data_IF_738652456886
#
_entry.id   IF_738652456886
#
_cell.length_a   1.000
_cell.length_b   1.000
_cell.length_c   1.000
_cell.angle_alpha   90.00
_cell.angle_beta   90.00
_cell.angle_gamma   90.00
#
_symmetry.space_group_name_H-M   'P 1'
#
loop_
_entity.id
_entity.type
_entity.pdbx_description
1 polymer ?
#
# COMPACT_ATOMS: atom_id res chain seq x y z
N UNK A 1 0.07 -2.18 10.71
CA UNK A 1 1.68 -2.76 11.46
C UNK A 1 2.34 -2.05 10.24
N UNK A 2 3.34 -1.34 10.92
CA UNK A 2 4.21 -0.96 10.16
C UNK A 2 5.22 -1.67 10.10
N UNK A 3 5.86 -2.26 9.19
CA UNK A 3 7.00 -2.90 8.42
C UNK A 3 8.30 -2.02 8.75
N UNK A 4 9.26 -2.51 9.57
CA UNK A 4 10.63 -2.16 9.99
C UNK A 4 11.56 -2.78 9.05
N UNK A 5 11.50 -2.06 7.61
CA UNK A 5 12.15 -1.81 6.25
C UNK A 5 13.83 -1.96 6.46
N UNK A 6 13.93 -1.19 7.59
CA UNK A 6 15.89 -1.04 7.87
C UNK A 6 16.14 -2.19 8.39
N UNK A 7 16.14 -2.70 9.53
CA UNK A 7 16.09 -4.27 10.17
C UNK A 7 15.70 -5.12 9.01
N UNK A 8 14.23 -5.17 8.16
CA UNK A 8 14.27 -6.16 7.03
C UNK A 8 15.01 -6.06 6.21
N UNK A 9 16.10 -4.98 5.58
CA UNK A 9 16.81 -5.35 4.48
C UNK A 9 18.69 -4.99 4.47
N UNK A 10 18.51 -4.49 6.09
CA UNK A 10 19.81 -4.59 6.63
C UNK A 10 20.89 -5.61 5.86
N UNK A 11 20.72 -6.75 5.80
CA UNK A 11 21.22 -7.71 5.24
C UNK A 11 22.10 -7.50 3.90
N UNK A 12 20.42 -7.31 2.86
CA UNK A 12 20.82 -7.28 1.43
C UNK A 12 21.43 -5.62 1.63
N UNK A 13 21.21 -4.31 1.98
CA UNK A 13 22.11 -3.37 2.09
C UNK A 13 23.63 -3.69 2.62
N UNK A 14 24.00 -4.47 3.82
CA UNK A 14 25.06 -5.01 3.75
C UNK A 14 26.08 -5.39 2.64
N UNK A 15 25.70 -6.00 2.11
CA UNK A 15 25.82 -7.25 0.69
C UNK A 15 26.29 -5.88 -0.29
N UNK A 16 25.76 -5.08 -0.82
CA UNK A 16 25.59 -4.05 -1.84
C UNK A 16 26.80 -2.62 -1.27
N UNK A 17 27.35 -2.66 0.00
CA UNK A 17 27.29 -1.33 0.38
C UNK A 17 26.70 -0.01 0.50
N UNK A 18 25.28 -0.61 1.10
CA UNK A 18 24.33 0.94 1.07
C UNK A 18 24.40 0.73 2.65
N UNK A 19 24.37 1.98 3.32
CA UNK A 19 23.75 2.07 4.59
C UNK A 19 22.33 1.79 4.49
N UNK A 20 21.78 1.31 5.34
CA UNK A 20 19.98 1.69 5.45
C UNK A 20 19.51 2.45 6.04
N UNK A 21 20.03 3.41 6.69
CA UNK A 21 19.28 4.53 7.30
C UNK A 21 19.48 5.56 6.27
N UNK A 22 19.91 5.20 5.09
CA UNK A 22 20.18 6.48 4.32
C UNK A 22 19.32 6.12 2.78
N UNK A 23 18.51 5.08 3.30
CA UNK A 23 17.36 5.15 2.02
C UNK A 23 16.10 5.60 2.87
N UNK A 24 15.60 6.63 1.94
CA UNK A 24 14.27 7.17 2.49
C UNK A 24 13.21 6.49 2.10
N UNK A 25 12.75 5.60 3.37
CA UNK A 25 11.64 5.49 3.18
C UNK A 25 10.19 5.98 3.40
N UNK A 26 9.20 5.83 2.72
CA UNK A 26 7.85 6.93 3.49
C UNK A 26 7.29 5.91 4.09
N UNK A 27 7.10 6.47 5.45
CA UNK A 27 6.21 5.53 6.55
C UNK A 27 5.29 6.83 7.06
N UNK A 28 3.81 6.48 6.71
CA UNK A 28 3.28 7.78 8.20
C UNK A 28 2.73 7.29 9.12
N UNK A 29 2.56 7.55 10.17
CA UNK A 29 1.93 7.04 11.19
C UNK A 29 0.40 7.54 11.61
N UNK A 30 0.35 8.52 11.18
CA UNK A 30 -0.87 9.17 11.21
C UNK A 30 -1.62 9.20 9.84
N UNK A 31 -3.18 8.76 9.17
CA UNK A 31 -4.19 8.20 8.16
C UNK A 31 -3.87 9.83 6.85
N UNK A 32 -4.25 10.85 7.62
CA UNK A 32 -4.06 12.25 7.31
C UNK A 32 -2.40 12.25 6.45
N UNK A 33 -1.39 12.24 7.22
CA UNK A 33 -0.43 12.38 6.18
C UNK A 33 0.04 10.97 5.37
N UNK A 34 -0.34 10.10 5.24
CA UNK A 34 -0.18 8.96 4.65
C UNK A 34 -1.28 9.29 3.33
N UNK A 35 -2.92 9.65 3.63
CA UNK A 35 -3.99 10.44 2.48
C UNK A 35 -2.57 11.50 1.72
N UNK A 36 -2.20 12.32 2.42
CA UNK A 36 -1.45 13.46 1.45
C UNK A 36 -0.22 12.85 0.67
N UNK A 37 0.60 11.76 1.24
CA UNK A 37 1.66 10.65 0.22
C UNK A 37 0.83 10.36 -0.81
N UNK A 38 -0.56 9.82 -0.35
CA UNK A 38 -0.90 9.39 -1.63
C UNK A 38 -1.69 10.09 -2.59
N UNK A 39 -2.02 11.12 -2.21
CA UNK A 39 -2.68 12.09 -3.42
C UNK A 39 -1.53 12.69 -4.23
N UNK A 40 -0.38 13.09 -3.83
CA UNK A 40 1.06 13.23 -4.17
C UNK A 40 1.29 12.15 -5.65
N UNK A 41 1.16 10.83 -4.90
CA UNK A 41 1.47 9.81 -5.43
C UNK A 41 -0.03 9.19 -7.14
N UNK A 42 -1.08 9.55 -6.33
CA UNK A 42 -1.70 9.54 -7.54
C UNK A 42 -1.28 10.74 -8.42
N UNK A 43 -1.06 11.60 -8.26
CA UNK A 43 -1.18 12.95 -9.36
C UNK A 43 0.17 12.38 -10.15
N UNK A 44 1.53 11.81 -9.67
CA UNK A 44 2.22 11.29 -10.31
C UNK A 44 1.82 10.08 -11.18
N UNK A 45 1.28 9.27 -10.93
CA UNK A 45 0.46 8.04 -11.55
C UNK A 45 -0.32 8.75 -13.04
N UNK A 46 -1.17 9.66 -12.25
CA UNK A 46 -2.29 10.16 -13.05
C UNK A 46 -1.33 10.99 -14.29
N UNK A 47 -0.34 11.64 -14.15
CA UNK A 47 0.61 12.31 -15.37
C UNK A 47 1.08 11.51 -15.97
N UNK A 48 1.78 10.21 -15.38
CA UNK A 48 2.44 9.34 -16.52
C UNK A 48 1.67 8.20 -17.38
N UNK A 49 0.07 8.07 -16.84
CA UNK A 49 -0.93 7.21 -17.58
C UNK A 49 -1.50 8.24 -18.54
N UNK A 50 -1.43 7.28 -19.91
CA UNK A 50 -2.18 7.69 -20.98
C UNK A 50 -3.65 8.28 -21.05
N UNK A 51 -4.14 8.87 -21.38
CA UNK A 51 -5.68 9.36 -21.57
C UNK A 51 -6.39 8.17 -21.80
N UNK A 52 -7.42 7.57 -21.38
CA UNK A 52 -8.63 6.81 -20.85
C UNK A 52 -7.65 5.38 -20.35
N UNK A 53 -6.55 5.14 -19.94
CA UNK A 53 -5.50 4.40 -19.32
C UNK A 53 -6.20 4.10 -18.06
N UNK A 54 -5.72 3.28 -17.41
CA UNK A 54 -6.20 2.54 -15.86
C UNK A 54 -4.58 2.80 -14.96
N UNK A 55 -5.12 2.90 -13.85
CA UNK A 55 -4.36 2.93 -12.71
C UNK A 55 -5.17 1.93 -11.99
N UNK A 56 -4.43 0.77 -11.28
CA UNK A 56 -4.81 -0.23 -10.44
C UNK A 56 -3.89 -0.18 -8.96
N UNK A 57 -4.25 0.95 -7.87
CA UNK A 57 -3.80 1.07 -6.19
C UNK A 57 -4.63 -0.19 -5.97
N UNK A 58 -3.24 -1.11 -5.31
CA UNK A 58 -3.60 -1.98 -4.20
C UNK A 58 -2.88 -1.53 -2.91
N UNK A 59 -4.02 -1.84 -2.24
CA UNK A 59 -4.01 -1.56 -0.38
C UNK A 59 -3.72 -2.71 0.38
N UNK A 60 -3.32 -2.51 1.24
CA UNK A 60 -3.65 -4.02 2.32
C UNK A 60 -4.68 -3.31 3.28
N UNK A 61 -5.07 -4.55 4.41
CA UNK A 61 -5.81 -4.36 5.35
C UNK A 61 -5.09 -3.58 6.66
N UNK A 62 -5.67 -2.91 7.23
CA UNK A 62 -4.93 -2.67 8.09
C UNK A 62 -6.11 -2.68 9.80
N UNK A 63 -5.25 -2.57 10.73
CA UNK A 63 -5.88 -3.02 12.19
C UNK A 63 -7.08 -4.01 12.19
N UNK A 64 -6.95 -4.97 11.44
CA UNK A 64 -7.87 -6.44 11.21
C UNK A 64 -9.56 -5.71 10.48
N UNK A 65 -9.00 -4.52 9.90
CA UNK A 65 -10.31 -4.23 8.62
C UNK A 65 -10.73 -3.00 9.44
N UNK A 66 -10.16 -2.75 10.31
CA UNK A 66 -11.07 -1.64 11.22
C UNK A 66 -10.91 0.04 10.02
N UNK A 67 -10.27 -0.34 9.38
CA UNK A 67 -9.64 0.94 8.11
C UNK A 67 -9.79 1.12 7.31
N UNK A 68 -10.87 1.35 6.58
CA UNK A 68 -10.75 0.63 4.93
C UNK A 68 -9.91 2.13 3.98
N UNK A 69 -8.62 1.71 3.92
CA UNK A 69 -7.48 2.45 3.07
C UNK A 69 -8.10 2.42 1.80
N UNK A 70 -8.83 1.99 1.32
CA UNK A 70 -9.95 2.08 0.27
C UNK A 70 -10.75 3.33 0.00
N UNK A 71 -11.00 3.85 1.09
CA UNK A 71 -12.32 4.71 0.84
C UNK A 71 -11.12 5.72 0.87
N UNK A 72 -9.97 6.29 1.65
CA UNK A 72 -8.81 6.88 1.89
C UNK A 72 -7.91 7.59 0.08
N UNK A 73 -7.71 6.07 -0.20
CA UNK A 73 -7.51 6.33 -1.77
C UNK A 73 -7.91 7.36 -2.51
N UNK A 74 -9.65 6.64 -2.56
CA UNK A 74 -10.70 7.08 -3.23
C UNK A 74 -10.60 9.00 -2.61
N UNK A 75 -10.44 9.25 -1.50
CA UNK A 75 -10.58 10.31 -1.21
C UNK A 75 -8.98 11.57 -1.86
N UNK A 76 -8.47 10.82 -1.58
CA UNK A 76 -6.93 11.31 -2.36
C UNK A 76 -6.79 11.47 -3.77
N UNK A 77 -7.67 10.96 -4.19
CA UNK A 77 -7.72 11.09 -5.97
C UNK A 77 -8.57 12.19 -5.90
N UNK A 78 -9.90 12.80 -5.35
CA UNK A 78 -10.19 13.59 -5.02
C UNK A 78 -9.82 14.57 -5.94
N UNK A 79 -10.13 15.52 -6.74
CA UNK A 79 -9.95 16.96 -7.66
C UNK A 79 -8.96 16.59 -8.65
N UNK A 80 -8.21 15.12 -8.71
CA UNK A 80 -6.96 14.74 -9.86
C UNK A 80 -8.28 13.93 -11.38
N UNK A 81 -7.56 14.20 -12.77
CA UNK A 81 -8.54 13.89 -13.52
C UNK A 81 -8.58 12.16 -13.53
N UNK A 82 -8.91 11.75 -12.21
CA UNK A 82 -8.96 9.99 -12.55
C UNK A 82 -10.67 9.84 -11.93
N UNK A 83 -11.22 9.14 -12.63
CA UNK A 83 -12.84 8.49 -12.51
C UNK A 83 -12.56 6.98 -12.33
N UNK A 84 -13.16 6.59 -10.64
CA UNK A 84 -13.30 5.51 -10.30
C UNK A 84 -14.38 4.88 -10.88
N UNK A 85 -13.98 3.49 -11.32
CA UNK A 85 -14.45 2.58 -12.01
C UNK A 85 -14.68 1.45 -10.52
N UNK A 86 -14.30 1.07 -9.88
CA UNK A 86 -14.79 0.36 -8.66
C UNK A 86 -13.19 -0.18 -7.99
N UNK A 87 -13.39 -1.37 -6.92
CA UNK A 87 -12.93 -1.74 -5.87
C UNK A 87 -12.68 -3.01 -5.78
N UNK A 88 -11.81 -3.71 -6.29
CA UNK A 88 -11.32 -5.16 -6.21
C UNK A 88 -11.28 -5.71 -5.12
N UNK A 89 -11.93 -6.73 -4.41
CA UNK A 89 -11.53 -7.39 -3.44
C UNK A 89 -11.07 -8.31 -3.40
N UNK A 90 -9.29 -8.78 -3.39
CA UNK A 90 -8.90 -10.02 -3.36
C UNK A 90 -8.60 -11.12 -1.87
N UNK A 91 -9.51 -11.48 -1.45
CA UNK A 91 -9.43 -12.18 -0.08
C UNK A 91 -9.31 -13.48 -0.86
N UNK A 92 -7.75 -14.27 0.35
CA UNK A 92 -7.19 -15.31 0.73
C UNK A 92 -7.40 -15.95 1.97
N UNK A 93 -7.76 -17.06 1.62
CA UNK A 93 -7.78 -18.04 2.70
C UNK A 93 -6.33 -18.37 2.46
N UNK A 94 -5.45 -18.34 4.03
CA UNK A 94 -4.06 -18.39 3.70
C UNK A 94 -3.91 -19.53 5.71
N UNK A 95 -3.30 -20.67 5.40
CA UNK A 95 -2.96 -21.16 6.11
C UNK A 95 -1.63 -21.01 6.66
N UNK A 96 -1.12 -20.06 7.46
CA UNK A 96 0.39 -19.34 7.61
C UNK A 96 1.47 -20.86 8.12
N UNK A 97 2.22 -21.57 7.41
CA UNK A 97 2.95 -22.94 7.68
C UNK A 97 4.01 -22.30 8.35
N UNK A 98 4.76 -21.14 8.91
CA UNK A 98 5.82 -20.94 9.33
C UNK A 98 5.89 -20.46 10.46
N UNK A 99 6.02 -20.91 11.41
CA UNK A 99 6.70 -20.52 12.69
C UNK A 99 7.53 -19.91 12.87
N UNK A 100 7.88 -18.99 12.16
CA UNK A 100 9.37 -18.16 12.42
C UNK A 100 9.44 -17.32 13.53
N UNK A 101 10.20 -17.21 14.30
CA UNK A 101 11.02 -16.80 16.00
C UNK A 101 9.54 -16.59 16.64
N UNK A 102 9.15 -18.00 17.36
CA UNK A 102 8.05 -17.92 18.25
C UNK A 102 7.34 -17.30 18.33
N UNK A 103 6.29 -16.70 16.95
CA UNK A 103 5.50 -15.96 16.86
C UNK A 103 4.01 -16.93 16.74
N UNK A 104 3.09 -17.32 17.11
CA UNK A 104 1.61 -18.20 16.91
C UNK A 104 1.33 -17.23 15.96
N UNK A 105 0.92 -17.57 14.70
CA UNK A 105 0.52 -17.02 13.23
C UNK A 105 -1.11 -17.79 13.02
N UNK A 106 -1.21 -18.58 14.07
CA UNK A 106 -2.64 -19.31 13.85
C UNK A 106 -3.84 -18.61 14.17
N UNK A 107 -3.85 -17.36 14.44
CA UNK A 107 -4.88 -16.21 14.66
C UNK A 107 -4.96 -14.74 13.88
N UNK A 108 -4.16 -14.68 13.38
CA UNK A 108 -4.38 -13.48 12.66
C UNK A 108 -3.59 -13.11 11.56
N UNK A 109 -4.29 -12.75 10.51
CA UNK A 109 -3.84 -12.90 9.04
C UNK A 109 -4.50 -12.41 8.23
N UNK A 110 -5.39 -11.59 7.90
CA UNK A 110 -6.27 -10.87 7.18
C UNK A 110 -5.82 -10.63 6.33
N UNK A 111 -5.80 -11.72 4.79
CA UNK A 111 -4.99 -11.64 3.79
C UNK A 111 -6.39 -10.88 2.34
N UNK A 112 -6.80 -9.25 2.96
CA UNK A 112 -8.27 -9.20 1.97
C UNK A 112 -7.02 -7.99 1.27
N UNK A 113 -6.62 -7.77 0.48
CA UNK A 113 -5.82 -6.89 -0.31
C UNK A 113 -7.32 -6.39 -1.42
N UNK A 114 -7.12 -4.80 -1.29
CA UNK A 114 -8.07 -4.08 -2.21
C UNK A 114 -7.45 -3.24 -2.86
N UNK A 115 -7.88 -3.31 -4.06
CA UNK A 115 -7.25 -2.91 -5.64
C UNK A 115 -8.68 -1.77 -6.03
N UNK A 116 -8.03 -0.44 -5.65
CA UNK A 116 -8.75 0.99 -6.48
C UNK A 116 -8.56 1.05 -7.86
N UNK A 117 -9.64 0.76 -8.02
CA UNK A 117 -9.43 1.06 -10.32
C UNK A 117 -9.76 2.22 -10.47
N UNK A 118 -9.12 3.06 -10.63
CA UNK A 118 -9.10 4.34 -11.42
C UNK A 118 -9.11 3.97 -13.42
N UNK A 119 -10.20 4.70 -13.41
CA UNK A 119 -9.55 5.38 -15.08
C UNK A 119 -9.49 6.65 -15.40
N UNK A 120 -8.00 6.87 -16.57
CA UNK A 120 -8.13 8.97 -16.16
C UNK A 120 -8.62 9.01 -17.40
N UNK A 121 -9.32 10.11 -17.16
CA UNK A 121 -10.20 11.06 -17.82
C UNK A 121 -9.34 11.67 -19.49
N UNK A 122 -9.98 11.38 -20.23
CA UNK A 122 -9.45 12.17 -21.59
C UNK A 122 -9.31 13.81 -21.25
#
# INVERSE_FOLDING_TARGET
DIVDYESDNWLRCWFIGVNPKSVEISQHRKIEDWEVFIGKTLTELSRITRESGYIAFEVGEVRKGSIRLEDNVIEAAKGLPLTVVGVMINQQEFSKTSNCWGISNNKAGTNSNRIVIFKKQS
#
